data_IF_582926839002
#
_entry.id   IF_582926839002
#
_cell.length_a   1.000
_cell.length_b   1.000
_cell.length_c   1.000
_cell.angle_alpha   90.00
_cell.angle_beta   90.00
_cell.angle_gamma   90.00
#
_symmetry.space_group_name_H-M   'P 1'
#
loop_
_entity.id
_entity.type
_entity.pdbx_description
1 polymer ?
#
# COMPACT_ATOMS: atom_id res chain seq x y z
N UNK A 1 -13.29 -11.34 -17.52
CA UNK A 1 -13.01 -10.34 -18.07
C UNK A 1 -13.04 -9.42 -18.18
N UNK A 2 -14.84 -9.01 -18.91
CA UNK A 2 -15.05 -7.73 -19.43
C UNK A 2 -15.21 -6.69 -18.29
N UNK A 3 -15.67 -7.30 -17.15
CA UNK A 3 -15.71 -6.34 -15.74
C UNK A 3 -14.58 -5.16 -15.90
N UNK A 4 -13.09 -6.71 -15.67
CA UNK A 4 -12.12 -5.80 -15.45
C UNK A 4 -11.35 -4.28 -16.04
N UNK A 5 -12.24 -5.09 -17.32
CA UNK A 5 -11.92 -4.01 -18.54
C UNK A 5 -12.43 -3.16 -18.44
N UNK A 6 -14.37 -2.62 -17.98
CA UNK A 6 -14.58 -1.72 -17.70
C UNK A 6 -14.60 -0.72 -16.20
N UNK A 7 -14.12 -1.35 -15.19
CA UNK A 7 -13.48 -1.08 -14.16
C UNK A 7 -12.13 -0.19 -14.20
N UNK A 8 -11.33 -0.80 -15.02
CA UNK A 8 -9.45 -0.07 -15.58
C UNK A 8 -10.53 1.11 -16.26
N UNK A 9 -11.44 1.26 -17.35
CA UNK A 9 -11.26 2.53 -18.12
C UNK A 9 -12.23 3.08 -17.44
N UNK A 10 -13.31 3.07 -15.88
CA UNK A 10 -13.73 3.85 -15.55
C UNK A 10 -13.08 4.27 -14.48
N UNK A 11 -11.67 4.09 -13.86
CA UNK A 11 -10.81 4.66 -13.15
C UNK A 11 -10.62 3.92 -11.97
N UNK A 12 -12.18 3.36 -11.51
CA UNK A 12 -12.47 2.54 -10.38
C UNK A 12 -11.52 1.36 -9.61
N UNK A 13 -10.48 0.81 -10.95
CA UNK A 13 -9.63 0.17 -10.66
C UNK A 13 -7.69 0.75 -9.48
N UNK A 14 -8.19 1.86 -9.90
CA UNK A 14 -6.88 2.42 -8.91
C UNK A 14 -7.19 2.97 -7.81
N UNK A 15 -8.94 2.62 -7.30
CA UNK A 15 -9.04 2.89 -5.98
C UNK A 15 -8.10 2.29 -5.36
N UNK A 16 -7.16 2.69 -4.33
CA UNK A 16 -6.59 2.13 -2.85
C UNK A 16 -7.21 1.67 -1.92
N UNK A 17 -7.07 0.53 -1.43
CA UNK A 17 -7.26 -0.62 -0.58
C UNK A 17 -6.49 -0.41 0.86
N UNK A 18 -7.31 -0.35 1.99
CA UNK A 18 -6.23 -0.54 2.88
C UNK A 18 -6.33 -1.80 3.24
N UNK A 19 -4.50 -2.31 3.70
CA UNK A 19 -4.06 -3.56 3.94
C UNK A 19 -4.44 -3.67 5.54
N UNK A 20 -4.47 -5.00 5.77
CA UNK A 20 -4.89 -5.18 7.06
C UNK A 20 -2.77 -5.45 7.59
N UNK A 21 -2.88 -5.27 8.91
CA UNK A 21 -1.58 -5.27 9.17
C UNK A 21 -1.14 -6.80 9.14
N UNK A 22 -1.62 -7.99 9.38
CA UNK A 22 -1.64 -9.31 9.17
C UNK A 22 -1.03 -9.22 7.27
N UNK A 23 -0.95 -8.58 6.85
CA UNK A 23 -0.56 -8.83 5.57
C UNK A 23 0.65 -7.93 4.86
N UNK A 24 1.16 -6.71 6.28
CA UNK A 24 2.07 -5.86 5.65
C UNK A 24 3.29 -6.66 5.07
N UNK A 25 3.64 -7.54 5.27
CA UNK A 25 4.92 -8.70 4.99
C UNK A 25 4.67 -8.83 3.58
N UNK A 26 3.76 -8.71 2.74
CA UNK A 26 3.08 -9.52 1.53
C UNK A 26 3.13 -8.00 0.34
N UNK A 27 3.79 -6.78 0.99
CA UNK A 27 3.40 -5.54 0.64
C UNK A 27 5.04 -5.46 0.44
N UNK A 28 5.38 -4.72 -1.09
CA UNK A 28 6.87 -3.78 -1.15
C UNK A 28 6.92 -2.79 -0.54
N UNK A 29 6.31 -1.80 0.19
CA UNK A 29 6.89 -1.20 0.84
C UNK A 29 7.09 -1.33 2.26
N UNK A 30 7.37 -2.92 3.08
CA UNK A 30 7.68 -3.46 3.81
C UNK A 30 8.90 -4.36 4.05
N UNK A 31 9.91 -4.15 2.88
CA UNK A 31 10.93 -4.48 2.50
C UNK A 31 11.76 -2.90 2.34
N UNK A 32 11.12 -1.49 2.47
CA UNK A 32 11.75 -0.34 2.61
C UNK A 32 11.79 0.05 4.33
N UNK A 33 10.99 -1.10 4.83
CA UNK A 33 10.67 -0.16 6.29
C UNK A 33 11.83 -0.89 6.81
N UNK A 34 12.64 0.47 7.79
CA UNK A 34 13.70 -0.11 8.89
C UNK A 34 13.33 -0.95 10.28
N UNK A 35 12.73 -2.18 10.20
CA UNK A 35 12.32 -3.09 11.39
C UNK A 35 13.29 -3.13 12.55
N UNK A 36 15.30 -2.95 12.12
CA UNK A 36 15.62 -3.35 12.93
C UNK A 36 15.71 -2.21 13.86
N UNK A 37 15.11 -0.84 13.38
CA UNK A 37 15.56 0.87 14.29
C UNK A 37 13.90 1.17 14.36
N UNK A 38 13.22 -0.15 15.21
CA UNK A 38 11.66 -0.36 15.46
C UNK A 38 10.90 0.97 14.57
N UNK A 39 11.30 1.22 13.70
CA UNK A 39 10.29 1.70 12.66
C UNK A 39 9.41 0.80 11.99
N UNK A 40 7.87 0.75 12.20
CA UNK A 40 6.30 0.63 12.13
C UNK A 40 5.38 0.88 11.58
N UNK A 41 5.09 0.35 10.79
CA UNK A 41 3.89 0.83 9.81
C UNK A 41 2.89 0.69 10.72
N UNK A 42 1.85 2.08 10.86
CA UNK A 42 0.98 2.43 10.93
C UNK A 42 -0.41 1.86 10.20
N UNK A 43 -0.36 2.58 9.08
CA UNK A 43 -1.35 2.70 7.79
C UNK A 43 -0.55 2.07 6.34
N UNK A 44 -0.85 0.96 5.67
CA UNK A 44 -1.17 0.98 4.33
C UNK A 44 -1.95 0.76 3.57
N UNK A 45 -1.84 1.66 2.45
CA UNK A 45 -2.61 1.78 1.09
C UNK A 45 -1.98 1.29 -0.16
N UNK A 46 -2.98 0.08 -0.60
CA UNK A 46 -2.00 -0.43 -1.96
C UNK A 46 -3.33 0.44 -3.28
N UNK A 47 -2.93 0.91 -3.89
CA UNK A 47 -3.68 0.79 -5.40
C UNK A 47 -3.06 -0.17 -6.24
N UNK A 48 -3.47 0.08 -7.94
CA UNK A 48 -3.34 -1.05 -8.92
C UNK A 48 -1.96 -0.47 -8.99
N UNK A 49 -1.23 0.51 -9.09
CA UNK A 49 -0.23 0.91 -9.81
C UNK A 49 0.92 1.52 -8.46
N UNK A 50 0.36 2.18 -7.09
CA UNK A 50 0.94 2.55 -6.58
C UNK A 50 0.66 1.62 -4.78
N UNK A 51 2.09 1.88 -3.68
CA UNK A 51 1.45 1.66 -2.71
C UNK A 51 1.95 2.76 -1.73
N UNK A 52 1.07 3.04 -0.68
CA UNK A 52 1.30 4.53 0.46
C UNK A 52 1.46 3.76 1.29
N UNK A 53 2.81 3.37 2.52
CA UNK A 53 3.20 3.12 3.34
C UNK A 53 3.25 4.57 4.46
N UNK A 54 2.95 4.09 5.62
CA UNK A 54 2.78 5.21 6.73
C UNK A 54 3.29 4.46 8.20
N UNK A 55 4.63 4.94 8.27
CA UNK A 55 5.25 4.40 9.35
C UNK A 55 5.61 5.94 10.56
N UNK A 56 5.79 5.54 11.67
CA UNK A 56 6.34 6.23 13.13
C UNK A 56 7.46 7.18 12.63
N UNK A 57 8.34 7.07 11.19
CA UNK A 57 9.18 7.99 11.33
C UNK A 57 9.48 8.55 9.93
N UNK A 58 8.36 8.13 9.00
CA UNK A 58 8.09 8.93 7.82
C UNK A 58 7.79 10.33 7.88
N UNK A 59 8.54 11.10 7.93
CA UNK A 59 8.44 12.25 7.85
C UNK A 59 8.91 12.85 6.29
N UNK A 60 8.04 13.62 5.72
CA UNK A 60 8.29 13.79 4.08
C UNK A 60 9.17 14.30 3.96
N UNK A 61 10.09 14.33 3.58
CA UNK A 61 11.53 15.32 3.18
C UNK A 61 10.94 15.54 1.37
#
# INVERSE_FOLDING_TARGET
MFKKIASDALGLSDIGKIIQPDNFDKTESDDYVLHEEGEQIHFLIKSKSDEYCFTNRSSST
#
